data_IF_507578634027
#
_entry.id   IF_507578634027
#
_cell.length_a   1.000
_cell.length_b   1.000
_cell.length_c   1.000
_cell.angle_alpha   90.00
_cell.angle_beta   90.00
_cell.angle_gamma   90.00
#
_symmetry.space_group_name_H-M   'P 1'
#
loop_
_entity.id
_entity.type
_entity.pdbx_description
1 polymer ?
#
# COMPACT_ATOMS: atom_id res chain seq x y z
N UNK A 1 -8.74 -21.60 10.28
CA UNK A 1 -9.63 -20.52 9.71
C UNK A 1 -8.40 -19.21 9.97
N UNK A 2 -8.78 -18.31 8.84
CA UNK A 2 -7.97 -17.02 9.46
C UNK A 2 -8.51 -15.76 10.10
N UNK A 3 -7.56 -15.03 11.27
CA UNK A 3 -7.90 -14.24 11.59
C UNK A 3 -8.34 -13.21 10.78
N UNK A 4 -9.80 -13.01 11.40
CA UNK A 4 -10.85 -11.90 10.08
C UNK A 4 -9.99 -10.70 10.28
N UNK A 5 -9.48 -9.77 11.21
CA UNK A 5 -8.87 -8.82 11.40
C UNK A 5 -7.49 -8.92 11.26
N UNK A 6 -6.87 -9.55 10.82
CA UNK A 6 -5.78 -10.14 9.80
C UNK A 6 -6.37 -9.29 8.31
N UNK A 7 -7.00 -9.82 8.01
CA UNK A 7 -7.39 -9.48 6.53
C UNK A 7 -8.41 -7.63 6.16
N UNK A 8 -8.72 -7.20 7.40
CA UNK A 8 -9.74 -5.95 7.74
C UNK A 8 -9.06 -4.89 8.24
N UNK A 9 -8.03 -4.99 9.22
CA UNK A 9 -7.56 -4.34 10.35
C UNK A 9 -6.21 -3.65 9.68
N UNK A 10 -5.32 -2.76 10.37
CA UNK A 10 -4.32 -2.36 9.39
C UNK A 10 -3.58 -2.06 8.41
N UNK A 11 -4.65 -2.10 7.57
CA UNK A 11 -4.36 -1.70 6.29
C UNK A 11 -4.34 -0.25 5.35
N UNK A 12 -3.44 0.34 5.16
CA UNK A 12 -3.29 1.42 4.85
C UNK A 12 -4.03 1.98 4.03
N UNK A 13 -4.49 3.38 4.03
CA UNK A 13 -5.42 4.21 2.86
C UNK A 13 -4.56 4.50 1.49
N UNK A 14 -5.35 3.17 0.26
CA UNK A 14 -4.42 3.02 -0.57
C UNK A 14 -5.61 2.92 -2.06
N UNK A 15 -4.89 3.70 -2.85
CA UNK A 15 -5.76 3.98 -4.18
C UNK A 15 -6.12 2.46 -4.94
N UNK A 16 -7.03 1.75 -5.27
CA UNK A 16 -7.15 0.64 -6.00
C UNK A 16 -7.14 -0.65 -4.76
N UNK A 17 -6.99 -0.40 -3.22
CA UNK A 17 -7.01 -1.47 -2.62
C UNK A 17 -8.09 -2.61 -2.71
N UNK A 18 -7.15 -3.92 -2.65
CA UNK A 18 -8.28 -5.14 -2.99
C UNK A 18 -8.91 -5.53 -2.19
N UNK A 19 -9.58 -5.07 -0.77
CA UNK A 19 -10.18 -5.43 -0.16
C UNK A 19 -11.34 -5.87 -0.32
N UNK A 20 -12.39 -5.42 -1.44
CA UNK A 20 -13.62 -5.88 -1.82
C UNK A 20 -13.20 -6.95 -3.25
N UNK A 21 -12.38 -7.18 -3.60
CA UNK A 21 -11.82 -8.09 -4.17
C UNK A 21 -11.13 -9.67 -4.23
N UNK A 22 -10.75 -9.37 -2.69
CA UNK A 22 -10.50 -10.87 -1.17
C UNK A 22 -11.17 -11.83 -2.09
N UNK A 23 -12.43 -11.91 -2.07
CA UNK A 23 -13.18 -13.04 -2.28
C UNK A 23 -12.87 -13.60 -3.76
N UNK A 24 -13.35 -13.19 -4.33
CA UNK A 24 -12.90 -13.45 -5.87
C UNK A 24 -11.32 -13.80 -6.21
N UNK A 25 -10.38 -13.26 -5.63
CA UNK A 25 -8.98 -13.74 -5.96
C UNK A 25 -8.95 -14.77 -4.93
N UNK A 26 -9.46 -15.11 -3.86
CA UNK A 26 -9.28 -16.24 -3.08
C UNK A 26 -10.25 -17.70 -4.05
N UNK A 27 -11.43 -17.48 -4.29
CA UNK A 27 -11.68 -18.09 -5.87
C UNK A 27 -11.25 -18.44 -6.68
N UNK A 28 -9.91 -17.78 -6.93
CA UNK A 28 -9.05 -18.23 -7.97
C UNK A 28 -8.16 -18.90 -7.90
N UNK A 29 -7.49 -18.30 -6.41
CA UNK A 29 -6.56 -19.19 -6.01
C UNK A 29 -6.96 -20.38 -5.70
N UNK A 30 -8.16 -20.75 -5.04
CA UNK A 30 -8.83 -22.23 -4.68
C UNK A 30 -9.01 -23.06 -5.92
N UNK A 31 -9.46 -22.35 -7.26
CA UNK A 31 -9.93 -22.95 -8.42
C UNK A 31 -8.34 -23.50 -9.17
N UNK A 32 -7.28 -23.00 -9.08
CA UNK A 32 -5.81 -23.13 -9.42
C UNK A 32 -5.56 -24.36 -8.80
N UNK A 33 -5.77 -24.56 -7.05
CA UNK A 33 -4.77 -25.16 -5.94
C UNK A 33 -5.74 -26.79 -7.05
N UNK A 34 -7.02 -26.92 -6.98
CA UNK A 34 -7.57 -27.89 -7.03
C UNK A 34 -7.31 -28.13 -8.96
N UNK A 35 -6.59 -27.82 -9.82
CA UNK A 35 -6.53 -28.03 -11.33
C UNK A 35 -4.93 -28.57 -10.85
N UNK A 36 -4.26 -27.61 -10.48
CA UNK A 36 -2.98 -28.16 -9.54
C UNK A 36 -2.58 -29.55 -8.98
N UNK A 37 -3.46 -29.96 -8.17
CA UNK A 37 -4.14 -30.19 -7.09
C UNK A 37 -3.32 -30.48 -5.99
N UNK A 38 -2.75 -28.96 -5.50
CA UNK A 38 -2.07 -28.85 -4.79
C UNK A 38 -2.94 -27.98 -3.43
N UNK A 39 -3.06 -28.65 -1.80
CA UNK A 39 -3.41 -27.90 -0.54
C UNK A 39 -2.49 -26.28 -0.68
N UNK A 40 -1.21 -26.10 -0.62
CA UNK A 40 -0.02 -24.96 -0.58
C UNK A 40 0.32 -24.60 -1.76
N UNK A 41 0.68 -23.25 -2.11
CA UNK A 41 1.01 -23.14 -3.72
C UNK A 41 2.44 -22.00 -3.10
N UNK A 42 2.95 -22.42 -4.28
CA UNK A 42 4.85 -20.61 -4.21
C UNK A 42 3.46 -19.62 -4.89
N UNK A 43 3.39 -18.68 -3.96
CA UNK A 43 2.92 -17.10 -4.54
C UNK A 43 3.59 -16.12 -4.32
N UNK A 44 3.66 -15.33 -5.74
CA UNK A 44 4.27 -14.43 -5.65
C UNK A 44 3.10 -13.02 -6.08
N UNK A 45 3.42 -11.77 -5.34
CA UNK A 45 2.86 -10.57 -5.63
C UNK A 45 3.88 -9.47 -5.73
N UNK A 46 3.72 -9.36 -7.32
CA UNK A 46 4.44 -8.43 -7.88
C UNK A 46 4.50 -7.13 -7.78
N UNK A 47 3.41 -6.61 -7.08
CA UNK A 47 3.07 -5.27 -6.97
C UNK A 47 1.75 -5.28 -5.26
N UNK A 48 2.79 -5.78 -3.93
CA UNK A 48 2.10 -5.95 -2.92
C UNK A 48 1.61 -5.09 -2.65
N UNK A 49 1.80 -3.57 -2.46
CA UNK A 49 1.12 -2.30 -2.29
C UNK A 49 0.84 -1.76 -0.92
N UNK A 50 -0.33 -2.59 -0.22
CA UNK A 50 -0.86 -2.82 1.12
C UNK A 50 -0.67 -3.37 2.08
N UNK A 51 0.11 -4.62 1.04
CA UNK A 51 0.10 -6.41 1.42
C UNK A 51 -1.50 -6.88 1.39
N UNK A 52 -2.14 -6.34 1.26
CA UNK A 52 -3.66 -7.35 1.44
C UNK A 52 -3.75 -8.31 0.75
N UNK A 53 -3.20 -8.20 -0.43
CA UNK A 53 -3.17 -9.77 -1.25
C UNK A 53 -2.14 -10.76 -0.80
N UNK A 54 -1.14 -10.32 -0.44
CA UNK A 54 -0.37 -11.50 -0.03
C UNK A 54 -0.64 -11.38 1.45
N UNK A 55 -1.44 -10.91 2.19
CA UNK A 55 -2.00 -11.33 3.57
C UNK A 55 -3.01 -12.59 3.56
N UNK A 56 -3.79 -12.01 2.59
CA UNK A 56 -5.23 -13.58 2.29
C UNK A 56 -4.13 -14.49 1.49
N UNK A 57 -3.15 -14.41 0.71
CA UNK A 57 -2.44 -15.70 -0.04
C UNK A 57 -1.69 -16.38 1.30
N UNK A 58 -1.44 -16.11 2.67
CA UNK A 58 -0.82 -16.26 3.45
C UNK A 58 -1.11 -17.90 4.28
N UNK A 59 -2.77 -17.97 4.20
CA UNK A 59 -3.56 -18.86 4.33
C UNK A 59 -3.50 -19.75 3.42
N UNK A 60 -3.40 -19.70 2.08
CA UNK A 60 -3.06 -20.67 0.62
C UNK A 60 -2.02 -21.06 0.50
N UNK A 61 -0.67 -20.70 1.00
CA UNK A 61 0.79 -20.58 0.25
C UNK A 61 1.54 -21.15 1.05
N UNK A 62 2.74 -22.10 0.58
CA UNK A 62 3.84 -23.11 1.22
C UNK A 62 5.14 -21.55 1.16
N UNK A 63 4.62 -20.95 0.53
CA UNK A 63 5.85 -19.86 0.61
C UNK A 63 5.25 -18.28 -0.48
N UNK A 64 5.86 -17.60 0.42
CA UNK A 64 5.13 -15.84 -0.64
C UNK A 64 6.50 -14.81 -0.94
N UNK A 65 6.46 -14.37 -2.57
CA UNK A 65 7.22 -13.78 -2.33
C UNK A 65 6.92 -12.40 -2.91
N UNK A 66 6.84 -11.59 -2.05
CA UNK A 66 5.96 -10.14 -1.85
C UNK A 66 7.18 -8.94 -2.24
N UNK A 67 6.58 -8.33 -3.75
CA UNK A 67 7.90 -7.66 -4.24
C UNK A 67 6.96 -6.28 -4.07
N UNK A 68 7.16 -4.93 -4.05
CA UNK A 68 6.90 -3.75 -4.48
C UNK A 68 8.02 -2.68 -4.49
N UNK A 69 7.85 -1.37 -5.27
CA UNK A 69 8.84 -0.94 -5.39
C UNK A 69 9.25 0.44 -4.35
N UNK A 70 7.81 0.58 -3.53
CA UNK A 70 8.46 1.36 -2.48
C UNK A 70 8.43 1.09 -0.74
N UNK A 71 9.55 1.79 -0.30
CA UNK A 71 9.56 1.66 1.33
C UNK A 71 8.79 1.25 2.06
N UNK A 72 7.71 1.89 1.86
CA UNK A 72 6.84 1.69 2.98
C UNK A 72 6.08 -0.06 2.85
N UNK A 73 5.88 -0.08 1.12
CA UNK A 73 5.47 -1.36 1.17
C UNK A 73 6.21 -2.77 1.42
N UNK A 74 7.78 -2.08 1.23
CA UNK A 74 8.40 -3.67 1.68
C UNK A 74 8.43 -3.68 3.19
N UNK A 75 8.22 -2.40 3.92
CA UNK A 75 8.16 -2.38 5.75
C UNK A 75 6.84 -3.05 5.84
N UNK A 76 5.96 -2.91 5.15
CA UNK A 76 4.62 -3.45 5.79
C UNK A 76 4.38 -4.69 5.64
N UNK A 77 4.64 -5.60 4.04
CA UNK A 77 4.86 -7.02 4.05
C UNK A 77 5.69 -7.60 4.90
N UNK A 78 6.73 -7.34 4.96
CA UNK A 78 7.61 -7.92 6.23
C UNK A 78 7.50 -7.51 7.18
N UNK A 79 6.65 -7.02 7.56
CA UNK A 79 5.43 -6.96 9.31
C UNK A 79 4.37 -8.22 9.23
N UNK A 80 3.72 -7.90 8.34
CA UNK A 80 2.38 -8.85 8.53
C UNK A 80 2.13 -9.93 7.44
N UNK A 81 3.91 -10.34 7.06
CA UNK A 81 4.23 -11.51 6.90
C UNK A 81 5.16 -12.78 7.35
N UNK A 82 5.40 -11.85 8.53
CA UNK A 82 6.30 -12.34 9.44
C UNK A 82 5.23 -13.46 10.39
N UNK A 83 6.24 -14.51 10.54
CA UNK A 83 5.12 -15.85 11.26
C UNK A 83 5.05 -15.63 12.88
N UNK A 84 3.95 -15.48 13.48
CA UNK A 84 3.72 -15.37 14.37
C UNK A 84 4.43 -16.76 15.70
N UNK A 85 5.10 -16.55 16.40
CA UNK A 85 5.64 -17.56 17.77
C UNK A 85 5.81 -16.86 19.20
N UNK A 86 5.84 -17.26 20.54
CA UNK A 86 5.55 -16.73 21.26
C UNK A 86 6.85 -15.62 21.63
N UNK A 87 8.17 -16.35 20.90
CA UNK A 87 9.56 -15.06 20.72
C UNK A 87 9.49 -14.14 20.44
N UNK A 88 8.76 -14.23 19.46
CA UNK A 88 8.53 -12.92 18.81
C UNK A 88 7.51 -11.96 19.30
N UNK A 89 6.31 -12.32 20.13
CA UNK A 89 5.13 -11.84 20.64
C UNK A 89 5.97 -11.35 21.88
N UNK A 90 6.90 -11.81 22.44
CA UNK A 90 7.20 -11.48 23.97
C UNK A 90 8.32 -10.40 23.55
N UNK A 91 8.69 -10.11 22.39
CA UNK A 91 10.11 -8.91 21.90
C UNK A 91 9.13 -8.09 21.32
N UNK A 92 7.93 -7.90 20.72
CA UNK A 92 7.01 -7.25 20.46
C UNK A 92 6.70 -6.65 21.97
N UNK A 93 6.36 -7.13 23.41
CA UNK A 93 5.64 -6.60 24.12
C UNK A 93 6.63 -6.26 25.02
N UNK A 94 7.89 -6.53 24.49
CA UNK A 94 9.20 -5.86 25.49
C UNK A 94 9.47 -4.15 24.90
N UNK A 95 9.47 -4.62 23.54
CA UNK A 95 9.60 -3.38 23.00
C UNK A 95 8.32 -2.17 22.70
N UNK A 96 7.47 -2.73 23.03
CA UNK A 96 6.16 -1.85 22.62
C UNK A 96 6.46 -1.03 24.09
N UNK A 97 6.73 -1.52 25.10
CA UNK A 97 6.54 -1.17 26.38
C UNK A 97 7.96 -0.02 26.74
N UNK A 98 9.33 -0.14 26.17
CA UNK A 98 10.24 0.73 26.15
C UNK A 98 9.47 1.65 25.06
N UNK A 99 9.29 1.71 23.87
CA UNK A 99 8.68 2.44 23.28
C UNK A 99 7.82 3.65 23.84
N UNK A 100 7.25 2.96 24.61
CA UNK A 100 5.77 4.04 25.81
C UNK A 100 6.36 4.64 26.66
N UNK A 101 7.62 4.02 27.24
CA UNK A 101 7.93 4.25 28.41
C UNK A 101 8.87 5.96 28.82
N UNK A 102 8.28 6.79 29.11
CA UNK A 102 8.88 8.17 29.62
C UNK A 102 8.72 8.67 28.18
N UNK A 103 7.59 8.32 26.94
CA UNK A 103 7.22 8.89 26.02
C UNK A 103 7.15 10.61 25.81
N UNK A 104 8.14 11.62 25.72
CA UNK A 104 7.95 12.83 25.37
C UNK A 104 7.65 13.06 23.83
N UNK A 105 6.53 14.20 23.90
CA UNK A 105 6.93 14.36 22.76
C UNK A 105 7.08 15.77 22.14
N UNK A 106 8.07 15.61 20.96
CA UNK A 106 9.00 16.80 20.50
C UNK A 106 9.00 16.99 19.05
N UNK A 107 9.31 18.27 18.50
CA UNK A 107 9.04 18.69 17.42
C UNK A 107 10.52 17.81 16.39
N UNK A 108 10.28 17.29 15.54
CA UNK A 108 10.81 16.61 14.25
C UNK A 108 10.85 17.47 12.85
N UNK A 109 10.76 17.03 11.81
CA UNK A 109 10.73 17.30 10.64
C UNK A 109 9.22 17.02 10.09
N UNK A 110 8.79 15.91 10.81
CA UNK A 110 7.30 15.46 9.92
C UNK A 110 6.48 17.13 10.60
N UNK A 111 6.62 17.25 12.34
CA UNK A 111 5.57 18.61 12.57
C UNK A 111 6.13 19.92 12.14
N UNK A 112 7.53 20.36 11.59
CA UNK A 112 8.44 21.10 11.21
C UNK A 112 7.61 21.28 9.39
N UNK A 113 7.63 20.13 9.03
CA UNK A 113 7.17 20.25 7.65
C UNK A 113 5.77 19.75 7.17
N UNK A 114 4.64 19.26 7.74
CA UNK A 114 3.54 19.13 7.74
C UNK A 114 2.75 19.17 8.52
N UNK A 115 2.50 19.73 9.64
CA UNK A 115 1.94 20.20 10.29
C UNK A 115 2.17 21.86 10.15
N UNK A 116 0.53 22.35 10.52
CA UNK A 116 0.52 23.86 11.41
C UNK A 116 1.82 24.32 12.38
N UNK A 117 1.86 25.56 12.42
CA UNK A 117 2.70 25.65 13.45
C UNK A 117 1.54 26.35 15.18
N UNK A 118 0.59 26.63 14.48
CA UNK A 118 -0.45 27.07 15.23
C UNK A 118 -1.79 26.57 14.94
N UNK A 119 -2.66 25.26 15.25
CA UNK A 119 -4.18 24.87 14.46
C UNK A 119 -5.00 25.84 14.82
N UNK A 120 -4.72 26.80 16.11
CA UNK A 120 -5.88 27.85 15.68
C UNK A 120 -6.19 29.39 14.94
N UNK A 121 -4.75 29.10 14.68
CA UNK A 121 -4.27 30.37 13.47
C UNK A 121 -3.61 29.51 12.34
N UNK A 122 -3.56 29.28 11.28
CA UNK A 122 -3.31 28.53 9.82
C UNK A 122 -3.09 29.55 9.43
N UNK A 123 -1.56 29.53 8.78
CA UNK A 123 -1.23 30.59 8.08
C UNK A 123 -0.80 29.94 6.35
N UNK A 124 -1.50 30.50 5.74
CA UNK A 124 -1.41 30.45 4.09
C UNK A 124 0.34 30.26 4.11
N UNK A 125 0.25 29.05 3.01
CA UNK A 125 1.52 28.06 3.05
C UNK A 125 1.91 27.23 3.43
N UNK A 126 1.37 27.15 4.72
CA UNK A 126 1.30 26.12 6.07
C UNK A 126 0.82 24.71 4.87
N UNK A 127 1.49 23.78 5.60
CA UNK A 127 0.79 22.52 5.28
C UNK A 127 0.04 21.77 6.78
N UNK A 128 -0.68 21.48 6.15
CA UNK A 128 -2.04 20.94 7.25
C UNK A 128 -2.06 19.57 7.02
N UNK A 129 -1.23 18.37 6.56
CA UNK A 129 -1.49 17.25 6.66
C UNK A 129 -1.74 16.44 7.79
N UNK A 130 -0.93 16.96 9.20
CA UNK A 130 -1.82 16.16 10.20
C UNK A 130 -1.35 17.55 11.78
N UNK A 131 -2.20 17.06 12.05
CA UNK A 131 -2.47 17.94 13.99
C UNK A 131 -0.95 17.98 14.11
N UNK A 132 -0.75 18.80 14.70
CA UNK A 132 0.70 19.36 15.26
C UNK A 132 1.38 18.04 15.96
N UNK A 133 0.24 17.86 17.23
CA UNK A 133 0.35 16.42 18.34
C UNK A 133 0.73 15.56 17.44
N UNK A 134 0.07 15.29 16.55
CA UNK A 134 -0.36 13.38 15.17
C UNK A 134 1.00 13.42 15.20
N UNK A 135 1.87 14.94 14.62
CA UNK A 135 2.83 15.02 13.68
C UNK A 135 4.54 15.24 15.02
N UNK A 136 4.16 15.33 16.18
CA UNK A 136 5.52 15.32 17.05
C UNK A 136 5.35 14.04 17.52
N UNK A 137 4.01 13.17 17.75
CA UNK A 137 4.11 11.92 17.71
C UNK A 137 4.66 10.72 17.15
N UNK A 138 4.79 11.11 15.70
CA UNK A 138 4.91 10.69 14.63
C UNK A 138 7.24 10.74 15.14
N UNK A 139 7.36 12.00 14.65
CA UNK A 139 8.45 12.50 15.19
C UNK A 139 9.37 11.67 16.29
N UNK A 140 8.32 11.57 17.46
CA UNK A 140 9.24 11.19 18.72
C UNK A 140 9.23 9.87 18.42
N UNK A 141 7.99 9.01 18.14
CA UNK A 141 8.04 7.41 18.23
C UNK A 141 9.23 6.93 17.00
N UNK A 142 8.74 7.67 15.84
CA UNK A 142 10.38 7.26 14.83
C UNK A 142 11.44 7.25 15.52
N UNK A 143 12.04 8.31 16.17
CA UNK A 143 13.16 8.40 16.92
C UNK A 143 13.80 7.82 17.99
N UNK A 144 12.21 7.26 18.60
CA UNK A 144 12.76 6.34 19.47
C UNK A 144 12.53 4.37 18.79
N UNK A 145 11.89 4.67 17.78
CA UNK A 145 11.85 2.77 17.34
C UNK A 145 13.51 2.79 16.25
N UNK A 146 14.31 4.08 16.18
CA UNK A 146 15.36 3.77 15.63
C UNK A 146 16.37 3.01 16.53
N UNK A 147 15.66 3.19 18.13
CA UNK A 147 16.72 2.69 18.99
C UNK A 147 16.62 1.24 19.31
N UNK A 148 15.39 0.30 18.36
CA UNK A 148 15.45 -0.97 18.89
C UNK A 148 16.18 -1.92 17.89
N UNK A 149 16.38 -3.43 17.40
CA UNK A 149 17.31 -3.75 16.81
C UNK A 149 16.44 -4.07 15.55
N UNK A 150 17.22 -3.56 13.90
CA UNK A 150 16.46 -3.42 13.04
C UNK A 150 14.98 -4.59 12.83
N UNK A 151 16.21 -5.68 13.00
CA UNK A 151 14.66 -6.88 12.67
C UNK A 151 13.79 -6.53 13.37
N UNK A 152 13.08 -5.96 14.26
CA UNK A 152 11.88 -5.57 14.80
C UNK A 152 11.58 -4.32 14.41
N UNK A 153 12.15 -3.31 13.95
CA UNK A 153 11.78 -1.86 13.40
C UNK A 153 10.00 -2.29 12.58
N UNK A 154 10.40 -3.06 11.82
CA UNK A 154 8.94 -3.10 10.90
C UNK A 154 7.74 -3.62 11.60
N UNK A 155 7.93 -4.01 12.87
CA UNK A 155 6.53 -4.36 13.81
C UNK A 155 5.92 -3.34 14.29
N UNK A 156 6.86 -2.11 14.45
CA UNK A 156 6.57 -0.60 15.19
C UNK A 156 6.41 0.51 13.65
N UNK A 157 6.95 0.56 12.83
CA UNK A 157 6.57 1.20 11.68
C UNK A 157 5.32 0.88 10.63
N UNK A 158 5.29 -0.52 10.39
CA UNK A 158 3.86 -0.54 10.11
C UNK A 158 2.61 -0.31 10.36
N UNK A 159 2.16 -0.68 11.81
CA UNK A 159 1.62 0.17 12.35
C UNK A 159 1.57 1.27 12.52
N UNK A 160 2.39 2.32 12.51
CA UNK A 160 2.56 3.38 12.32
C UNK A 160 2.08 4.02 10.81
N UNK A 161 2.33 3.62 10.20
CA UNK A 161 2.24 3.79 8.92
C UNK A 161 0.72 3.82 8.34
N UNK A 162 0.02 2.64 8.99
CA UNK A 162 -1.51 2.49 9.34
C UNK A 162 -2.14 3.86 9.81
N UNK A 163 -1.69 3.95 11.11
CA UNK A 163 -2.06 5.30 11.78
C UNK A 163 -1.99 6.54 11.00
N UNK A 164 -0.72 7.16 10.65
CA UNK A 164 -0.88 8.14 9.40
C UNK A 164 -1.51 7.97 8.47
N UNK A 165 -1.98 6.90 7.61
CA UNK A 165 -2.50 6.92 6.89
C UNK A 165 -3.92 7.13 6.73
N UNK A 166 -4.28 7.02 7.95
CA UNK A 166 -5.72 7.14 8.51
C UNK A 166 -6.10 8.32 8.92
N UNK A 167 -5.62 8.93 10.00
CA UNK A 167 -5.39 10.58 10.58
C UNK A 167 -4.58 11.89 9.94
N UNK A 168 -5.10 12.02 8.31
CA UNK A 168 -4.65 12.70 8.40
C UNK A 168 -5.41 13.72 7.30
N UNK A 169 -5.48 14.98 7.08
CA UNK A 169 -6.23 15.78 6.57
C UNK A 169 -5.91 15.55 4.93
N UNK A 170 -6.16 14.60 4.34
CA UNK A 170 -6.28 13.84 2.74
C UNK A 170 -7.82 13.71 2.48
N UNK A 171 -8.47 13.60 1.21
CA UNK A 171 -8.83 12.52 0.62
C UNK A 171 -8.22 11.44 -0.25
N UNK A 172 -7.54 10.75 0.83
CA UNK A 172 -6.94 9.41 0.44
C UNK A 172 -5.31 9.34 -0.06
N UNK A 173 -4.60 10.48 -0.31
CA UNK A 173 -3.34 10.35 -0.99
C UNK A 173 -2.92 11.70 -0.58
N UNK A 174 -1.78 11.64 -0.27
CA UNK A 174 -0.29 12.67 0.27
C UNK A 174 -0.53 13.89 -0.70
N UNK A 175 -1.08 13.82 -2.20
CA UNK A 175 -0.55 14.66 -3.19
C UNK A 175 -1.84 15.80 -2.54
N UNK A 176 -1.98 16.24 -1.66
CA UNK A 176 -2.63 17.55 -1.21
C UNK A 176 -3.67 17.25 -0.06
N UNK A 177 -3.70 18.29 0.94
CA UNK A 177 -4.50 18.47 1.83
C UNK A 177 -5.52 19.44 2.11
N UNK A 178 -6.73 19.36 2.43
CA UNK A 178 -8.13 20.09 2.74
C UNK A 178 -7.57 21.53 2.95
N UNK A 179 -8.37 22.69 2.24
CA UNK A 179 -8.31 23.73 2.81
C UNK A 179 -9.58 24.32 2.56
N UNK A 180 -9.28 25.26 3.19
CA UNK A 180 -10.68 26.67 3.34
C UNK A 180 -10.99 27.34 1.92
N UNK A 181 -11.62 27.65 1.42
CA UNK A 181 -12.28 28.88 0.52
C UNK A 181 -10.88 29.95 0.10
N UNK A 182 -9.91 30.26 0.95
CA UNK A 182 -9.28 31.04 0.75
C UNK A 182 -7.64 30.68 0.20
N UNK A 183 -8.18 29.33 0.19
CA UNK A 183 -6.75 27.85 0.25
C UNK A 183 -5.88 28.31 0.92
N UNK A 184 -6.13 28.58 2.37
CA UNK A 184 -5.65 28.39 3.58
C UNK A 184 -5.73 26.45 4.16
N UNK A 185 -4.73 25.79 4.51
CA UNK A 185 -5.13 24.91 5.08
C UNK A 185 -5.96 24.77 5.90
N UNK A 186 -7.37 24.07 6.25
CA UNK A 186 -8.25 23.91 7.12
C UNK A 186 -8.54 22.01 7.22
N UNK A 187 -8.67 21.95 8.69
CA UNK A 187 -8.80 20.25 8.67
C UNK A 187 -9.98 19.97 7.82
N UNK A 188 -10.70 18.85 7.21
CA UNK A 188 -11.80 18.66 6.95
C UNK A 188 -12.49 19.55 5.66
N UNK A 189 -11.95 20.71 5.65
CA UNK A 189 -11.57 21.51 4.54
C UNK A 189 -13.20 22.49 4.92
N UNK A 190 -13.46 23.22 3.89
CA UNK A 190 -14.61 24.44 4.36
C UNK A 190 -15.85 23.97 5.27
N UNK A 191 -15.83 22.76 4.29
CA UNK A 191 -16.92 21.91 5.57
C UNK A 191 -16.64 21.27 6.68
N UNK A 192 -15.53 21.39 6.95
CA UNK A 192 -14.95 19.99 8.11
C UNK A 192 -15.74 19.04 8.29
N UNK A 193 -14.99 18.16 6.97
CA UNK A 193 -15.62 16.87 7.04
C UNK A 193 -14.69 15.95 7.64
N UNK A 194 -15.49 14.91 8.33
CA UNK A 194 -14.68 14.05 9.34
C UNK A 194 -13.32 14.20 9.76
N UNK A 195 -13.36 15.30 10.46
CA UNK A 195 -12.31 15.64 11.59
C UNK A 195 -12.45 14.28 12.81
N UNK A 196 -13.40 13.57 13.42
CA UNK A 196 -12.92 12.75 14.20
C UNK A 196 -12.05 11.64 13.33
N UNK A 197 -12.27 11.57 12.08
CA UNK A 197 -10.85 10.45 11.52
C UNK A 197 -9.75 11.88 11.61
N UNK A 198 -9.91 12.87 10.76
CA UNK A 198 -8.48 13.51 10.70
C UNK A 198 -7.74 13.87 11.53
N UNK A 199 -8.41 14.45 13.15
CA UNK A 199 -8.06 14.76 14.20
C UNK A 199 -7.91 13.95 15.43
N UNK A 200 -8.51 12.81 15.04
CA UNK A 200 -8.40 11.71 15.99
C UNK A 200 -6.53 11.03 16.08
N UNK A 201 -6.41 11.02 17.46
CA UNK A 201 -5.10 11.09 17.95
C UNK A 201 -4.23 9.39 17.20
N UNK A 202 -3.44 9.89 17.12
CA UNK A 202 -2.42 8.46 16.09
C UNK A 202 -1.30 8.40 17.35
N UNK A 203 -1.95 6.69 17.81
CA UNK A 203 -1.42 5.32 19.07
C UNK A 203 -0.67 4.68 17.86
N UNK A 204 0.66 4.01 18.55
CA UNK A 204 1.03 2.76 18.46
C UNK A 204 0.90 1.55 18.47
N UNK A 205 -0.04 1.23 17.57
CA UNK A 205 -0.91 -0.31 17.80
C UNK A 205 0.19 -1.93 17.48
N UNK A 206 0.23 -2.98 18.35
CA UNK A 206 0.57 -3.77 18.19
C UNK A 206 0.45 -4.72 16.83
N UNK A 207 1.14 -5.00 15.98
CA UNK A 207 0.90 -5.57 14.62
C UNK A 207 -0.30 -7.06 15.20
N UNK A 208 -0.94 -7.12 14.11
CA UNK A 208 -2.33 -7.83 13.71
C UNK A 208 -1.49 -9.00 12.72
N UNK A 209 -1.61 -10.35 13.76
CA UNK A 209 -0.62 -11.61 12.83
C UNK A 209 -1.97 -12.20 12.47
N UNK A 210 -1.48 -13.41 11.27
CA UNK A 210 -2.24 -14.19 10.56
C UNK A 210 -1.80 -16.11 11.54
N UNK A 211 -3.64 -16.57 11.29
CA UNK A 211 -3.49 -17.65 12.07
C UNK A 211 -2.40 -18.92 11.69
N UNK A 212 -1.94 -18.95 9.95
CA UNK A 212 -1.15 -19.31 9.09
C UNK A 212 0.23 -19.07 9.23
N UNK A 213 0.98 -20.31 9.22
CA UNK A 213 2.43 -19.73 8.95
C UNK A 213 2.84 -20.26 7.62
N UNK A 214 4.14 -19.46 6.72
CA UNK A 214 4.44 -19.82 5.84
C UNK A 214 5.73 -19.08 5.33
N UNK A 215 7.20 -19.39 4.46
CA UNK A 215 7.59 -19.29 4.17
C UNK A 215 7.80 -17.75 3.34
N UNK A 216 8.35 -16.65 3.96
CA UNK A 216 8.03 -15.61 2.88
C UNK A 216 9.44 -14.96 2.79
N UNK A 217 9.76 -13.66 2.00
CA UNK A 217 10.46 -12.83 1.04
C UNK A 217 9.97 -11.89 0.52
N UNK A 218 10.48 -10.97 1.46
CA UNK A 218 9.91 -9.71 0.77
C UNK A 218 10.70 -8.92 0.01
N UNK A 219 10.98 -8.31 -1.02
CA UNK A 219 11.87 -7.58 -2.25
C UNK A 219 11.13 -6.14 -2.45
N UNK A 220 12.14 -5.08 -2.36
CA UNK A 220 11.64 -4.05 -3.03
C UNK A 220 12.51 -3.41 -4.02
N UNK A 221 12.16 -3.86 -5.33
CA UNK A 221 12.81 -4.02 -6.62
C UNK A 221 11.99 -3.42 -7.87
N UNK A 222 12.07 -3.10 -8.46
CA UNK A 222 11.51 -3.09 -9.92
C UNK A 222 10.75 -3.93 -10.37
N UNK A 223 9.72 -4.31 -11.02
CA UNK A 223 8.63 -5.30 -10.82
C UNK A 223 9.42 -6.65 -12.49
N UNK A 224 10.10 -6.06 -13.33
CA UNK A 224 10.59 -6.61 -14.34
C UNK A 224 12.20 -7.01 -13.56
N UNK A 225 12.93 -6.59 -12.74
CA UNK A 225 14.33 -7.16 -12.27
C UNK A 225 13.79 -8.15 -10.94
N UNK A 226 12.78 -8.05 -10.58
CA UNK A 226 11.78 -8.86 -9.48
C UNK A 226 11.71 -10.37 -10.44
N UNK A 227 10.66 -10.02 -11.52
CA UNK A 227 10.56 -11.48 -12.16
C UNK A 227 11.29 -12.31 -12.91
N UNK A 228 12.53 -11.52 -12.82
CA UNK A 228 13.85 -11.95 -13.23
C UNK A 228 14.63 -12.96 -12.44
N UNK A 229 14.87 -12.54 -11.38
CA UNK A 229 15.15 -12.89 -10.59
C UNK A 229 14.59 -13.92 -9.62
N UNK A 230 12.94 -13.79 -9.36
CA UNK A 230 12.07 -14.88 -8.56
C UNK A 230 12.20 -16.10 -8.88
N UNK A 231 11.85 -16.61 -8.14
CA UNK A 231 11.95 -18.43 -8.59
C UNK A 231 10.83 -18.67 -9.27
N UNK A 232 10.69 -19.92 -9.90
CA UNK A 232 9.39 -20.32 -10.37
C UNK A 232 8.57 -20.71 -9.54
N UNK A 233 7.14 -19.95 -9.90
CA UNK A 233 5.80 -20.29 -8.69
C UNK A 233 4.80 -20.89 -9.23
N UNK A 234 3.77 -21.04 -8.28
CA UNK A 234 2.78 -21.81 -9.03
C UNK A 234 1.69 -20.93 -9.36
N UNK A 235 1.86 -19.29 -8.67
CA UNK A 235 0.56 -18.54 -9.15
C UNK A 235 1.82 -16.84 -8.83
N UNK A 236 1.58 -16.14 -10.17
CA UNK A 236 1.91 -14.65 -9.88
C UNK A 236 0.62 -13.81 -9.94
N UNK A 237 0.50 -13.15 -8.69
CA UNK A 237 -0.63 -12.02 -8.63
C UNK A 237 -0.08 -10.89 -9.43
N UNK A 238 -0.50 -10.31 -9.87
CA UNK A 238 -0.29 -8.68 -10.61
C UNK A 238 -1.33 -7.28 -10.43
N UNK A 239 -1.26 -6.30 -9.44
CA UNK A 239 -1.84 -5.72 -9.57
C UNK A 239 -1.30 -3.95 -10.14
N UNK A 240 -0.98 -3.91 -11.30
CA UNK A 240 0.10 -3.12 -11.59
C UNK A 240 -0.63 -1.71 -11.50
N UNK A 241 0.06 -0.19 -11.54
CA UNK A 241 -0.34 0.96 -11.86
C UNK A 241 -1.19 0.88 -12.74
N UNK A 242 -2.23 1.59 -13.33
CA UNK A 242 -2.94 1.42 -14.22
C UNK A 242 -2.99 2.42 -15.46
N UNK A 243 -2.88 4.12 -14.42
CA UNK A 243 -3.21 5.17 -15.04
C UNK A 243 -1.99 6.00 -14.49
N UNK A 244 -2.01 7.63 -14.96
CA UNK A 244 -0.90 8.39 -14.76
C UNK A 244 -1.02 8.49 -13.54
N UNK A 245 -1.68 8.44 -12.24
CA UNK A 245 -1.75 8.42 -10.25
C UNK A 245 -0.15 7.94 -10.10
N UNK A 246 0.85 8.60 -9.78
CA UNK A 246 2.11 7.63 -9.23
C UNK A 246 2.21 7.65 -8.05
N UNK A 247 2.01 6.24 -7.37
CA UNK A 247 1.97 6.10 -6.12
C UNK A 247 3.18 6.58 -5.18
N UNK A 248 4.30 7.05 -6.09
CA UNK A 248 5.82 7.27 -5.16
C UNK A 248 5.27 9.20 -4.63
N UNK A 249 4.87 9.62 -5.44
CA UNK A 249 4.59 10.86 -5.03
C UNK A 249 2.94 10.70 -4.53
N UNK A 250 2.04 9.94 -4.74
CA UNK A 250 0.64 10.03 -3.80
C UNK A 250 0.48 9.64 -2.34
N UNK A 251 2.03 8.86 -2.09
CA UNK A 251 2.18 7.76 -0.76
C UNK A 251 3.67 8.33 -0.39
N UNK A 252 4.52 9.37 -1.09
CA UNK A 252 5.33 9.96 -0.43
C UNK A 252 5.26 10.02 1.19
N UNK A 253 4.83 10.59 1.99
CA UNK A 253 4.49 10.50 2.75
C UNK A 253 4.91 8.87 3.98
N UNK A 254 4.76 8.25 3.17
CA UNK A 254 4.41 7.15 4.00
C UNK A 254 5.96 6.29 4.06
N UNK A 255 6.49 6.84 2.40
CA UNK A 255 7.94 6.83 2.68
C UNK A 255 8.94 7.40 3.77
N UNK A 256 8.92 9.18 4.24
CA UNK A 256 9.35 10.09 5.03
C UNK A 256 8.98 9.16 6.46
N UNK A 257 7.91 8.76 6.69
CA UNK A 257 7.99 8.19 7.81
C UNK A 257 8.35 6.60 7.84
N UNK A 258 8.51 6.25 7.12
CA UNK A 258 8.96 4.82 7.34
C UNK A 258 10.56 4.81 6.91
N UNK A 259 11.24 5.99 6.03
CA UNK A 259 12.73 5.78 6.10
C UNK A 259 13.38 6.77 7.53
N UNK A 260 12.34 7.86 7.42
CA UNK A 260 12.51 9.13 8.87
C UNK A 260 13.83 9.88 8.25
N UNK A 261 13.82 10.27 7.19
CA UNK A 261 14.69 10.50 6.63
C UNK A 261 14.13 12.20 6.02
N UNK A 262 14.94 13.44 6.72
CA UNK A 262 14.65 14.59 6.02
C UNK A 262 15.20 14.93 4.85
N UNK A 263 14.03 15.30 4.13
CA UNK A 263 14.26 15.29 2.60
C UNK A 263 14.98 16.58 2.47
N UNK A 264 16.04 17.18 1.04
CA UNK A 264 16.71 18.57 1.00
C UNK A 264 15.89 18.80 -0.03
N UNK A 265 15.28 18.78 -0.87
CA UNK A 265 14.67 19.03 -1.78
C UNK A 265 12.84 18.45 -2.11
N UNK A 266 11.93 19.18 -1.81
CA UNK A 266 10.24 19.01 -1.91
C UNK A 266 9.79 20.67 -2.81
N UNK A 267 8.51 20.19 -3.64
CA UNK A 267 7.88 20.65 -3.64
C UNK A 267 7.16 21.54 -2.95
N UNK A 268 6.66 23.00 -3.58
CA UNK A 268 5.81 23.88 -2.96
C UNK A 268 4.85 23.85 -2.50
N UNK A 269 4.18 23.06 -3.11
CA UNK A 269 2.99 23.05 -1.82
C UNK A 269 2.56 21.50 -0.94
N UNK A 270 2.83 20.55 -1.61
CA UNK A 270 2.37 19.46 -0.67
C UNK A 270 4.07 18.87 -0.08
N UNK A 271 5.18 19.12 -0.35
CA UNK A 271 6.53 19.10 0.19
C UNK A 271 6.46 17.78 0.00
N UNK A 272 6.52 17.17 -1.40
CA UNK A 272 7.18 15.70 -1.77
C UNK A 272 8.72 15.60 -2.21
N UNK A 273 9.41 15.22 -2.07
CA UNK A 273 10.52 14.82 -2.27
C UNK A 273 10.88 15.09 -3.22
N UNK A 274 11.45 15.38 -4.08
CA UNK A 274 12.25 15.63 -6.07
C UNK A 274 12.18 14.43 -6.17
N UNK A 275 13.09 13.76 -5.43
CA UNK A 275 13.75 11.95 -5.46
C UNK A 275 12.57 10.73 -5.07
N UNK A 276 11.56 10.65 -5.54
CA UNK A 276 10.33 9.82 -5.70
C UNK A 276 10.52 8.90 -6.70
N UNK A 277 10.13 7.49 -6.54
CA UNK A 277 10.29 6.84 -7.31
C UNK A 277 9.14 7.09 -8.78
N UNK A 278 9.36 6.69 -9.78
CA UNK A 278 8.68 6.85 -10.78
C UNK A 278 8.53 5.46 -11.83
N UNK A 279 7.43 4.62 -11.38
CA UNK A 279 7.09 3.66 -12.05
C UNK A 279 6.95 3.93 -13.61
N UNK A 280 7.36 3.05 -14.34
CA UNK A 280 6.88 2.68 -16.04
C UNK A 280 5.71 2.42 -16.64
N UNK A 281 4.86 1.56 -15.59
CA UNK A 281 3.46 1.69 -15.46
C UNK A 281 2.41 2.93 -15.77
N UNK A 282 2.93 4.19 -15.07
CA UNK A 282 2.49 5.70 -15.06
C UNK A 282 2.87 5.85 -16.31
N UNK A 283 3.37 5.77 -17.12
CA UNK A 283 3.80 6.31 -18.35
C UNK A 283 3.05 5.88 -19.55
N UNK A 284 1.70 6.51 -20.10
CA UNK A 284 1.11 5.71 -21.10
C UNK A 284 1.47 5.02 -22.27
N UNK A 285 2.10 5.73 -22.66
CA UNK A 285 3.28 5.76 -23.98
C UNK A 285 4.07 4.50 -23.69
N UNK A 286 4.21 3.99 -22.36
CA UNK A 286 5.60 2.90 -22.01
C UNK A 286 4.21 1.78 -21.38
N UNK A 287 3.60 1.64 -20.62
CA UNK A 287 2.87 0.70 -20.02
C UNK A 287 2.10 -0.30 -20.38
N UNK A 288 1.72 -0.35 -21.62
CA UNK A 288 1.60 -1.41 -22.18
C UNK A 288 2.70 -2.38 -22.99
N UNK A 289 3.97 -2.02 -23.29
CA UNK A 289 5.05 -2.66 -23.47
C UNK A 289 5.50 -3.57 -22.73
N UNK A 290 5.63 -2.05 -21.19
CA UNK A 290 6.80 -2.35 -20.62
C UNK A 290 5.67 -3.96 -19.09
N UNK A 291 4.16 -4.10 -19.62
CA UNK A 291 3.46 -4.50 -18.98
C UNK A 291 3.64 -6.12 -19.49
N UNK A 292 3.67 -6.29 -20.77
CA UNK A 292 3.57 -7.37 -21.30
C UNK A 292 4.77 -8.24 -21.52
N UNK A 293 5.88 -7.20 -21.29
CA UNK A 293 6.98 -7.82 -21.23
C UNK A 293 7.42 -8.61 -19.69
N UNK A 294 6.86 -7.39 -18.63
CA UNK A 294 6.89 -8.57 -17.52
C UNK A 294 5.99 -9.61 -17.28
N UNK A 295 4.69 -9.88 -17.69
CA UNK A 295 4.29 -11.06 -18.04
C UNK A 295 4.91 -12.14 -18.46
N UNK A 296 5.20 -11.69 -20.19
CA UNK A 296 6.31 -13.18 -20.40
C UNK A 296 7.50 -13.37 -19.70
N UNK A 297 7.90 -12.25 -18.74
CA UNK A 297 8.83 -12.71 -17.91
C UNK A 297 9.02 -13.43 -16.73
N UNK A 298 7.48 -13.27 -16.49
CA UNK A 298 7.49 -14.28 -14.87
C UNK A 298 7.21 -15.53 -14.61
N UNK A 299 8.10 -16.28 -14.30
CA UNK A 299 7.87 -17.61 -14.33
C UNK A 299 7.19 -17.65 -13.47
N UNK A 300 5.79 -18.60 -13.67
CA UNK A 300 4.90 -18.91 -12.96
C UNK A 300 3.76 -19.94 -13.69
N UNK A 301 3.36 -20.87 -12.86
CA UNK A 301 2.09 -21.70 -13.99
C UNK A 301 1.21 -20.46 -14.03
N UNK A 302 0.74 -20.27 -13.15
CA UNK A 302 -0.57 -19.41 -13.12
C UNK A 302 -0.49 -17.66 -13.27
N UNK A 303 -1.06 -16.96 -13.91
CA UNK A 303 -0.73 -15.08 -13.39
C UNK A 303 -2.35 -15.16 -13.14
N UNK A 304 -2.81 -14.14 -12.12
CA UNK A 304 -3.64 -13.70 -11.44
C UNK A 304 -3.63 -12.01 -12.10
N UNK A 305 -4.15 -11.78 -12.78
CA UNK A 305 -4.18 -10.45 -13.00
C UNK A 305 -5.23 -9.60 -12.53
N UNK A 306 -5.25 -8.65 -11.47
CA UNK A 306 -6.61 -7.48 -11.15
C UNK A 306 -6.00 -6.33 -12.53
N UNK A 307 -7.27 -5.59 -12.99
CA UNK A 307 -7.14 -4.06 -13.98
C UNK A 307 -8.52 -3.52 -14.34
N UNK A 308 -8.44 -2.57 -13.94
CA UNK A 308 -9.34 -1.86 -14.35
C UNK A 308 -9.64 -1.25 -15.80
N UNK A 309 -10.86 -1.34 -15.95
CA UNK A 309 -11.47 -0.73 -17.38
C UNK A 309 -11.02 0.31 -17.87
N UNK A 310 -10.87 1.39 -16.91
CA UNK A 310 -9.92 2.70 -17.18
C UNK A 310 -8.91 2.89 -17.25
N UNK A 311 -7.90 1.74 -17.19
CA UNK A 311 -6.65 1.78 -17.70
C UNK A 311 -6.01 2.08 -18.73
N UNK A 312 -5.01 1.79 -18.80
CA UNK A 312 -4.29 2.77 -20.16
C UNK A 312 -4.23 1.70 -21.34
N UNK A 313 -4.02 -0.32 -20.59
CA UNK A 313 -4.24 -0.88 -21.68
C UNK A 313 -5.89 -1.52 -21.99
N UNK A 314 -6.30 -1.48 -22.94
CA UNK A 314 -8.07 -2.19 -22.93
C UNK A 314 -7.81 -3.34 -22.66
N UNK A 315 -9.47 -3.98 -22.63
CA UNK A 315 -9.71 -5.00 -22.39
C UNK A 315 -9.39 -6.22 -23.54
N UNK A 316 -9.73 -5.44 -25.13
CA UNK A 316 -8.78 -6.18 -26.13
C UNK A 316 -7.85 -6.42 -26.20
N UNK A 317 -6.90 -5.43 -26.38
CA UNK A 317 -5.06 -5.28 -26.08
C UNK A 317 -4.90 -6.47 -25.15
N UNK A 318 -5.41 -6.85 -23.63
CA UNK A 318 -5.15 -7.50 -23.00
C UNK A 318 -5.78 -8.99 -23.49
N UNK A 319 -6.61 -9.18 -23.71
CA UNK A 319 -6.97 -10.58 -24.13
C UNK A 319 -5.97 -11.05 -25.63
N UNK A 320 -5.94 -10.05 -26.52
CA UNK A 320 -5.12 -10.35 -27.39
C UNK A 320 -4.08 -10.95 -27.49
N UNK A 321 -3.30 -10.58 -26.06
CA UNK A 321 -1.76 -10.72 -25.29
C UNK A 321 -1.93 -11.64 -25.09
N UNK A 322 -2.56 -12.29 -23.60
CA UNK A 322 -2.80 -13.10 -22.83
C UNK A 322 -3.17 -14.41 -23.95
N UNK A 323 -4.32 -14.40 -24.58
CA UNK A 323 -4.33 -15.24 -25.30
C UNK A 323 -2.86 -15.95 -26.27
N UNK A 324 -1.73 -15.05 -26.36
CA UNK A 324 -0.68 -15.68 -26.94
C UNK A 324 0.34 -16.77 -26.03
N UNK A 325 -0.18 -16.04 -24.83
CA UNK A 325 0.93 -16.91 -23.63
C UNK A 325 0.87 -17.63 -22.89
N UNK A 326 -1.11 -18.25 -22.81
CA UNK A 326 -2.23 -18.85 -21.85
C UNK A 326 -3.27 -19.51 -22.32
N UNK A 327 -3.56 -19.96 -21.64
CA UNK A 327 -5.54 -20.12 -22.12
C UNK A 327 -5.63 -19.16 -20.62
N UNK A 328 -6.86 -18.44 -20.94
CA UNK A 328 -7.28 -17.38 -20.13
C UNK A 328 -8.88 -17.30 -19.76
N UNK A 329 -8.92 -17.02 -18.53
CA UNK A 329 -10.06 -17.06 -18.12
C UNK A 329 -10.48 -15.80 -17.40
N UNK A 330 -11.65 -14.95 -17.88
CA UNK A 330 -12.16 -13.55 -17.35
C UNK A 330 -13.28 -13.67 -16.18
N UNK A 331 -12.98 -12.70 -15.23
CA UNK A 331 -13.79 -12.88 -14.08
C UNK A 331 -14.02 -11.36 -13.70
N UNK A 332 -15.38 -10.99 -13.94
CA UNK A 332 -15.84 -9.46 -13.81
C UNK A 332 -16.54 -9.08 -12.65
N UNK A 333 -16.23 -7.62 -11.71
CA UNK A 333 -16.99 -7.52 -10.46
C UNK A 333 -17.09 -5.49 -10.56
N UNK A 334 -18.64 -5.43 -10.98
CA UNK A 334 -18.68 -4.07 -10.50
C UNK A 334 -18.69 -3.01 -9.90
N UNK A 335 -17.87 -1.95 -10.04
CA UNK A 335 -17.86 -1.09 -8.56
C UNK A 335 -18.26 0.31 -9.17
N UNK A 336 -18.31 1.61 -7.89
CA UNK A 336 -18.82 2.65 -7.97
C UNK A 336 -17.46 3.15 -8.42
N UNK A 337 -17.11 4.25 -9.72
CA UNK A 337 -16.22 5.32 -9.85
C UNK A 337 -15.95 5.96 -8.41
N UNK A 338 -14.50 6.17 -8.23
CA UNK A 338 -13.92 7.25 -7.37
C UNK A 338 -14.72 8.26 -7.63
N UNK A 339 -15.20 8.89 -6.07
CA UNK A 339 -16.19 10.25 -6.78
C UNK A 339 -14.91 11.39 -5.96
N UNK A 340 -13.72 11.84 -5.64
CA UNK A 340 -12.89 12.82 -5.10
C UNK A 340 -11.83 13.54 -6.02
N UNK A 341 -12.43 12.94 -7.64
CA UNK A 341 -11.72 14.02 -8.65
C UNK A 341 -13.14 15.17 -9.09
N UNK A 342 -12.04 16.40 -9.28
CA UNK A 342 -13.12 17.47 -9.85
C UNK A 342 -13.48 17.37 -11.02
N UNK A 343 -13.55 16.52 -12.06
CA UNK A 343 -14.43 16.08 -13.42
C UNK A 343 -15.10 15.11 -13.15
N UNK A 344 -16.31 15.05 -12.74
CA UNK A 344 -17.26 14.37 -12.86
C UNK A 344 -18.70 14.42 -13.73
N UNK A 345 -18.16 15.27 -14.35
CA UNK A 345 -19.47 15.39 -15.59
C UNK A 345 -19.72 14.73 -16.76
N UNK A 346 -18.74 13.88 -16.99
CA UNK A 346 -18.66 12.94 -17.93
C UNK A 346 -18.07 11.37 -17.99
N UNK A 347 -18.06 10.84 -16.78
CA UNK A 347 -17.63 9.45 -16.20
C UNK A 347 -18.57 8.61 -15.76
N UNK A 348 -18.58 7.71 -15.99
CA UNK A 348 -19.67 6.58 -16.35
C UNK A 348 -19.94 6.32 -14.29
N UNK A 349 -20.55 6.19 -13.72
CA UNK A 349 -20.82 6.16 -12.14
C UNK A 349 -19.90 4.83 -11.74
N UNK A 350 -20.01 4.02 -13.04
CA UNK A 350 -19.29 2.24 -12.43
C UNK A 350 -18.03 1.96 -13.20
N UNK A 351 -17.25 1.58 -12.93
CA UNK A 351 -15.98 0.86 -13.37
C UNK A 351 -15.98 -0.49 -12.86
N UNK A 352 -15.87 -1.44 -14.11
CA UNK A 352 -15.34 -2.31 -14.08
C UNK A 352 -13.62 -2.96 -13.73
N UNK A 353 -13.60 -3.73 -12.35
CA UNK A 353 -12.37 -4.15 -12.09
C UNK A 353 -12.54 -5.87 -13.04
N UNK A 354 -11.19 -6.26 -13.91
CA UNK A 354 -11.46 -7.37 -14.47
C UNK A 354 -10.26 -8.23 -13.41
N UNK A 355 -10.57 -9.30 -13.56
CA UNK A 355 -9.82 -9.96 -12.75
C UNK A 355 -9.15 -11.16 -13.87
N UNK A 356 -8.22 -11.33 -14.39
CA UNK A 356 -7.73 -12.06 -15.38
C UNK A 356 -7.18 -13.27 -15.08
N UNK A 357 -7.38 -14.54 -14.95
CA UNK A 357 -6.51 -15.55 -15.06
C UNK A 357 -5.95 -16.57 -15.91
N UNK A 358 -4.89 -16.62 -16.10
CA UNK A 358 -4.01 -16.87 -17.23
C UNK A 358 -2.97 -18.52 -16.86
N UNK A 359 -3.10 -19.97 -17.62
CA UNK A 359 -2.55 -20.92 -17.38
C UNK A 359 -1.47 -20.63 -18.24
N UNK A 360 -0.54 -20.67 -18.15
CA UNK A 360 0.52 -20.25 -19.11
C UNK A 360 1.66 -21.60 -19.26
#
# INVERSE_FOLDING_TARGET
MENPSFLKEQIITYLGNKRSLLALIECAINQIKADLRLDKISFADVFSGSGVVSRLAKAHSNIIYANDLELYSFIINQCYLSNFNKILSDKIDEFYAFLHKDLELKKGFISALYAPENEENIKKGERVFFTTQNAMFIDSIRQKIELIPKDFQCFFIAPLLYQASVHNNTGGVFKGFYKDQNGIGKFGGTKEQALSRIKGQISLPKPIFSNFNCDFCVRQMESLDFAKSCERVDIAYLDPPYNQHPYGSNYFMLNLIASYKKPSQISKISGIPKAWNKSIYNQKAKAKDAFFTLLASLKARYLIISFNNEGFISKAEFCEFLNKIGQTQILEKKYNAYKASRNLNNRDLHTTEYLYIIKK
#
